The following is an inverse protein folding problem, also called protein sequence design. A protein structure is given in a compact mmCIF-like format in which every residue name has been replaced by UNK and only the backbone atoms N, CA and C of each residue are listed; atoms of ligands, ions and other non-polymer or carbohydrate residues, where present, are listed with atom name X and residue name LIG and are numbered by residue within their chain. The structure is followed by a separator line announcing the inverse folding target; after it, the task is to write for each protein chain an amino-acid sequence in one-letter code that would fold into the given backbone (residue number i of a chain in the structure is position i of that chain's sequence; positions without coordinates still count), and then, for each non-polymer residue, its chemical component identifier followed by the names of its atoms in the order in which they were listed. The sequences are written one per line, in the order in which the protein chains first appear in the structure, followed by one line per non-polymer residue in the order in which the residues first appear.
data_IF_023906000812
#
_entry.id   IF_023906000812
#
_cell.length_a   1.000
_cell.length_b   1.000
_cell.length_c   1.000
_cell.angle_alpha   90.00
_cell.angle_beta   90.00
_cell.angle_gamma   90.00
#
_symmetry.space_group_name_H-M   'P 1'
#
loop_
_entity.id
_entity.type
_entity.pdbx_description
1 polymer ?
#
# COMPACT_ATOMS: atom_id res chain seq x y z
N UNK A 1 -7.40 48.76 -55.31
CA UNK A 1 -7.95 48.14 -56.36
C UNK A 1 -6.86 46.84 -56.11
N UNK A 2 -7.72 45.94 -55.30
CA UNK A 2 -8.65 44.89 -55.20
C UNK A 2 -8.85 44.03 -56.23
N UNK A 3 -8.73 43.26 -55.53
CA UNK A 3 -9.46 41.50 -56.23
C UNK A 3 -8.81 40.52 -57.23
N UNK A 4 -8.83 39.25 -57.83
CA UNK A 4 -9.41 38.35 -57.31
C UNK A 4 -9.16 37.40 -58.14
N UNK A 5 -9.58 36.26 -57.64
CA UNK A 5 -9.83 34.61 -58.20
C UNK A 5 -8.66 34.52 -59.37
N UNK A 6 -9.43 32.76 -60.07
CA UNK A 6 -9.44 31.62 -59.48
C UNK A 6 -9.52 30.75 -60.14
N UNK A 7 -9.95 29.54 -60.56
CA UNK A 7 -9.58 28.52 -61.12
C UNK A 7 -8.43 27.48 -61.71
N UNK A 8 -8.56 26.03 -61.05
CA UNK A 8 -8.93 24.65 -62.36
C UNK A 8 -9.34 23.59 -60.64
N UNK A 9 -10.41 22.72 -60.54
CA UNK A 9 -11.43 22.47 -61.34
C UNK A 9 -12.01 20.79 -61.06
N UNK A 10 -12.63 20.05 -61.25
CA UNK A 10 -13.60 19.33 -60.62
C UNK A 10 -13.94 17.95 -60.58
N UNK A 11 -14.84 17.81 -60.24
CA UNK A 11 -16.33 16.92 -59.84
C UNK A 11 -15.67 14.59 -59.85
N UNK A 12 -16.44 13.57 -59.35
CA UNK A 12 -17.25 13.72 -58.82
C UNK A 12 -18.24 11.88 -58.06
N UNK A 13 -18.61 11.70 -57.42
CA UNK A 13 -19.27 10.18 -57.06
C UNK A 13 -18.41 8.57 -57.11
N UNK A 14 -18.72 7.91 -56.79
CA UNK A 14 -20.37 7.02 -56.41
C UNK A 14 -20.14 5.75 -55.55
N UNK A 15 -21.04 5.58 -54.46
CA UNK A 15 -22.45 5.16 -53.61
C UNK A 15 -21.96 3.88 -53.86
N UNK A 16 -22.06 2.70 -52.77
CA UNK A 16 -22.90 1.67 -52.11
C UNK A 16 -22.27 0.86 -51.44
N UNK A 17 -23.09 0.29 -50.24
CA UNK A 17 -24.12 0.35 -49.62
C UNK A 17 -24.76 -0.44 -48.47
N UNK A 18 -25.20 -0.57 -47.64
CA UNK A 18 -26.38 -1.40 -46.45
C UNK A 18 -26.74 -1.17 -45.43
N UNK A 19 -28.10 -1.51 -45.01
CA UNK A 19 -28.55 -1.08 -43.94
C UNK A 19 -28.85 -2.25 -42.73
N UNK A 20 -29.19 -1.51 -41.39
CA UNK A 20 -30.57 -2.04 -40.75
C UNK A 20 -30.56 -1.97 -39.08
N UNK A 21 -31.33 -0.92 -38.74
CA UNK A 21 -32.16 -1.15 -37.06
C UNK A 21 -31.56 -0.96 -36.38
N UNK A 22 -31.34 -0.15 -34.98
CA UNK A 22 -32.57 0.55 -34.47
C UNK A 22 -33.09 -0.02 -33.27
N UNK A 23 -32.75 0.88 -32.08
CA UNK A 23 -33.88 0.74 -31.26
C UNK A 23 -33.50 2.05 -29.87
N UNK A 24 -34.59 2.30 -29.27
CA UNK A 24 -34.09 3.36 -28.51
C UNK A 24 -35.01 3.17 -26.91
N UNK A 25 -34.57 3.60 -25.81
CA UNK A 25 -36.05 4.24 -25.10
C UNK A 25 -35.13 5.75 -24.85
N UNK A 26 -35.77 6.62 -24.91
CA UNK A 26 -37.89 7.36 -24.41
C UNK A 26 -37.20 8.13 -22.80
N UNK A 27 -37.15 9.11 -23.18
CA UNK A 27 -37.06 10.46 -22.03
C UNK A 27 -38.92 10.65 -21.08
N UNK A 28 -39.19 10.56 -20.17
CA UNK A 28 -40.19 11.05 -19.78
C UNK A 28 -39.73 11.78 -18.06
N UNK A 29 -40.08 13.28 -18.42
CA UNK A 29 -39.58 14.11 -17.44
C UNK A 29 -41.53 14.28 -16.58
N UNK A 30 -41.61 14.98 -15.68
CA UNK A 30 -42.66 15.28 -15.10
C UNK A 30 -42.54 15.99 -13.45
N UNK A 31 -42.73 17.48 -13.80
CA UNK A 31 -42.19 18.35 -12.62
C UNK A 31 -44.21 18.26 -12.09
N UNK A 32 -44.68 18.79 -10.83
CA UNK A 32 -43.97 19.76 -10.24
C UNK A 32 -44.81 19.24 -8.19
N UNK A 33 -43.84 19.42 -7.65
CA UNK A 33 -44.88 19.87 -6.13
C UNK A 33 -43.91 20.89 -5.62
N UNK A 34 -44.19 21.86 -5.23
CA UNK A 34 -43.22 22.50 -3.67
C UNK A 34 -43.93 22.55 -2.55
N UNK A 35 -43.15 22.26 -1.07
CA UNK A 35 -43.83 22.47 -0.11
C UNK A 35 -42.73 23.66 0.93
N UNK A 36 -42.67 24.54 1.38
CA UNK A 36 -41.27 24.80 2.63
C UNK A 36 -41.64 24.95 3.48
N UNK A 37 -40.93 24.27 4.39
CA UNK A 37 -40.89 24.66 5.69
C UNK A 37 -39.33 24.92 6.54
N UNK A 38 -39.31 25.05 7.65
CA UNK A 38 -38.11 25.94 8.12
C UNK A 38 -36.79 24.67 8.43
N UNK A 39 -36.02 25.74 8.78
CA UNK A 39 -34.70 25.07 10.04
C UNK A 39 -34.73 25.12 11.07
N UNK A 40 -34.92 24.14 11.91
CA UNK A 40 -35.02 24.06 13.60
C UNK A 40 -34.14 23.09 13.97
N UNK A 41 -33.37 22.76 15.05
CA UNK A 41 -32.66 21.51 15.78
C UNK A 41 -32.68 20.36 14.94
N UNK A 42 -31.50 20.30 14.35
CA UNK A 42 -31.29 18.67 14.60
C UNK A 42 -29.93 18.58 15.90
N UNK A 43 -30.40 18.36 16.94
CA UNK A 43 -28.83 18.42 17.77
C UNK A 43 -29.50 16.95 18.27
N UNK A 44 -28.87 15.78 18.77
CA UNK A 44 -29.61 14.50 19.91
C UNK A 44 -30.16 13.43 18.80
N UNK A 45 -29.43 13.18 18.34
CA UNK A 45 -29.41 11.33 18.03
C UNK A 45 -28.42 10.55 18.04
N UNK A 46 -27.50 10.85 19.03
CA UNK A 46 -26.45 9.82 19.29
C UNK A 46 -26.64 8.47 20.02
N UNK A 47 -27.02 6.79 19.62
CA UNK A 47 -27.07 5.80 20.47
C UNK A 47 -25.86 5.47 20.64
N UNK A 48 -26.09 5.56 22.88
CA UNK A 48 -25.29 4.60 23.38
C UNK A 48 -25.82 3.32 23.33
N UNK A 49 -25.02 2.07 23.05
CA UNK A 49 -24.81 0.86 23.51
C UNK A 49 -24.06 0.81 24.15
N UNK A 50 -24.79 1.00 25.57
CA UNK A 50 -24.26 0.37 27.07
C UNK A 50 -24.33 -1.02 27.31
N UNK A 51 -22.80 -1.63 27.54
CA UNK A 51 -23.28 -3.00 27.79
C UNK A 51 -22.93 -3.41 29.03
N UNK A 52 -24.44 -3.89 29.66
CA UNK A 52 -24.37 -4.31 31.18
C UNK A 52 -24.03 -5.66 31.66
N UNK A 53 -23.36 -6.21 32.28
CA UNK A 53 -23.43 -7.88 32.67
C UNK A 53 -23.75 -8.39 33.35
N UNK A 54 -24.65 -9.59 33.95
CA UNK A 54 -24.47 -10.27 35.47
C UNK A 54 -25.93 -11.18 35.09
N UNK A 55 -25.80 -12.64 34.81
CA UNK A 55 -26.27 -14.07 35.54
C UNK A 55 -27.31 -14.21 35.65
N UNK A 56 -27.52 -15.44 36.06
CA UNK A 56 -28.80 -16.45 35.95
C UNK A 56 -29.28 -16.52 34.47
N UNK A 57 -30.28 -18.30 34.26
CA UNK A 57 -29.58 -19.55 34.71
C UNK A 57 -29.81 -20.40 34.41
N UNK A 58 -29.88 -21.64 34.78
CA UNK A 58 -30.29 -22.97 34.18
C UNK A 58 -30.90 -23.18 33.79
N UNK A 59 -31.85 -23.91 32.61
CA UNK A 59 -32.98 -25.27 33.03
C UNK A 59 -32.87 -25.99 32.21
N UNK A 60 -33.08 -27.44 32.32
CA UNK A 60 -33.20 -28.63 31.48
C UNK A 60 -34.70 -28.21 30.97
N UNK A 61 -34.68 -28.72 29.76
CA UNK A 61 -36.04 -29.14 29.23
C UNK A 61 -35.85 -30.77 28.42
N UNK A 62 -36.67 -31.77 28.54
CA UNK A 62 -36.78 -33.07 28.00
C UNK A 62 -37.37 -33.17 26.49
N UNK A 63 -37.29 -34.15 25.54
CA UNK A 63 -38.48 -34.40 25.48
C UNK A 63 -38.32 -35.80 24.82
N UNK A 64 -39.31 -36.80 25.52
CA UNK A 64 -39.13 -38.55 25.50
C UNK A 64 -39.96 -38.50 23.78
N UNK A 65 -39.82 -39.50 22.78
CA UNK A 65 -41.13 -40.63 22.28
C UNK A 65 -40.76 -41.91 22.65
N UNK A 66 -41.89 -43.27 23.14
CA UNK A 66 -41.53 -44.28 23.12
C UNK A 66 -42.81 -44.91 22.34
N UNK A 67 -42.29 -46.03 21.38
CA UNK A 67 -43.26 -46.87 20.93
C UNK A 67 -42.65 -47.94 21.09
N UNK A 68 -43.52 -49.23 21.00
CA UNK A 68 -43.71 -50.40 22.03
C UNK A 68 -43.80 -51.67 21.22
N UNK A 69 -42.27 -52.23 21.90
CA UNK A 69 -42.41 -53.61 21.72
C UNK A 69 -42.84 -54.69 20.54
N UNK A 70 -42.52 -55.88 20.56
CA UNK A 70 -41.80 -56.76 22.03
C UNK A 70 -40.74 -57.30 21.92
N UNK A 71 -40.37 -58.32 23.00
CA UNK A 71 -38.88 -58.80 23.86
C UNK A 71 -39.40 -60.23 23.14
N UNK A 72 -38.02 -60.79 22.88
CA UNK A 72 -37.38 -62.43 23.28
C UNK A 72 -36.18 -62.12 23.39
N UNK A 73 -36.01 -63.42 24.80
CA UNK A 73 -34.74 -63.30 25.68
C UNK A 73 -34.44 -64.97 25.29
N UNK A 74 -33.28 -65.03 25.03
CA UNK A 74 -32.61 -66.15 25.28
C UNK A 74 -31.03 -65.88 26.20
N UNK A 75 -30.92 -67.31 26.77
CA UNK A 75 -29.64 -66.81 27.45
C UNK A 75 -28.59 -68.12 27.06
N UNK A 76 -27.59 -67.56 26.40
CA UNK A 76 -26.80 -68.92 26.93
C UNK A 76 -25.01 -68.69 27.80
N UNK A 77 -24.42 -69.50 27.66
CA UNK A 77 -23.20 -69.22 28.64
C UNK A 77 -22.28 -69.61 28.05
N UNK A 78 -20.96 -68.70 28.73
CA UNK A 78 -19.65 -68.92 28.72
C UNK A 78 -18.50 -69.84 27.73
N UNK A 79 -18.03 -68.94 27.27
CA UNK A 79 -16.51 -69.81 26.96
C UNK A 79 -15.42 -68.94 26.86
N UNK A 80 -14.84 -68.85 28.14
CA UNK A 80 -13.35 -67.74 27.79
C UNK A 80 -12.23 -69.10 27.67
N UNK A 81 -11.32 -68.66 26.27
CA UNK A 81 -10.06 -69.54 25.94
C UNK A 81 -9.31 -68.33 25.80
N UNK A 82 -7.98 -68.52 27.04
CA UNK A 82 -6.86 -67.81 27.10
C UNK A 82 -5.86 -68.38 25.73
N UNK A 83 -6.01 -67.70 24.80
CA UNK A 83 -4.92 -67.96 23.94
C UNK A 83 -3.55 -67.18 24.53
N UNK A 84 -2.31 -67.48 24.38
CA UNK A 84 -1.23 -67.02 24.66
C UNK A 84 -0.53 -66.27 23.27
N UNK A 85 -0.13 -65.29 23.12
CA UNK A 85 0.77 -64.29 22.35
C UNK A 85 1.47 -65.41 21.68
N UNK A 86 1.95 -65.37 20.50
CA UNK A 86 3.03 -65.57 19.81
C UNK A 86 3.46 -64.70 18.95
N UNK A 87 5.23 -64.09 19.17
CA UNK A 87 5.18 -63.22 18.67
C UNK A 87 5.90 -62.73 17.14
N UNK A 88 4.86 -62.70 16.49
CA UNK A 88 5.12 -62.41 14.59
C UNK A 88 5.82 -60.79 14.69
N UNK A 89 6.66 -61.01 14.12
CA UNK A 89 7.61 -59.62 13.55
C UNK A 89 7.06 -59.69 12.23
N UNK A 90 6.08 -58.58 12.22
CA UNK A 90 5.56 -57.77 11.18
C UNK A 90 6.28 -56.25 11.08
N UNK A 91 7.09 -55.68 10.20
CA UNK A 91 7.90 -54.42 9.94
C UNK A 91 6.92 -53.09 9.56
N UNK A 92 5.59 -53.29 10.27
CA UNK A 92 4.37 -52.31 9.82
C UNK A 92 4.97 -50.70 11.02
N UNK A 93 5.68 -49.87 10.75
CA UNK A 93 6.34 -49.03 11.40
C UNK A 93 6.65 -47.56 10.09
N UNK A 94 7.71 -47.55 9.46
CA UNK A 94 7.95 -46.85 8.59
C UNK A 94 7.76 -46.45 7.65
N UNK A 95 6.46 -47.29 6.43
CA UNK A 95 5.53 -46.31 5.68
C UNK A 95 4.28 -46.00 6.06
N UNK A 96 3.55 -46.43 7.42
CA UNK A 96 2.09 -46.00 7.66
C UNK A 96 2.98 -44.18 8.49
N UNK A 97 4.17 -44.09 8.75
CA UNK A 97 4.67 -42.97 9.94
C UNK A 97 5.09 -41.98 8.57
N UNK A 98 5.48 -41.88 7.49
CA UNK A 98 6.20 -41.94 6.21
C UNK A 98 4.81 -40.57 5.92
N UNK A 99 3.84 -41.81 5.12
CA UNK A 99 3.05 -40.85 4.93
C UNK A 99 1.84 -40.09 5.66
N UNK A 100 1.89 -39.99 6.97
CA UNK A 100 1.03 -39.41 8.03
C UNK A 100 1.66 -37.95 8.33
N UNK A 101 3.17 -38.17 8.20
CA UNK A 101 4.60 -36.55 8.18
C UNK A 101 4.18 -36.47 6.60
N UNK A 102 4.07 -36.65 5.43
CA UNK A 102 4.13 -36.21 4.35
C UNK A 102 2.90 -35.32 4.64
N UNK A 103 1.47 -35.64 4.78
CA UNK A 103 -0.21 -35.36 4.51
C UNK A 103 -0.27 -34.07 5.74
N UNK A 104 0.22 -34.46 7.13
CA UNK A 104 0.63 -33.11 7.63
C UNK A 104 1.17 -32.21 7.33
N UNK A 105 2.33 -32.34 6.71
CA UNK A 105 2.82 -31.31 5.80
C UNK A 105 2.29 -30.45 4.39
N UNK A 106 1.50 -31.06 3.72
CA UNK A 106 0.80 -31.13 2.92
C UNK A 106 0.04 -30.04 3.46
N UNK A 107 -0.66 -30.69 4.48
CA UNK A 107 -2.01 -29.66 5.20
C UNK A 107 -1.58 -28.76 6.10
N UNK A 108 -0.14 -28.56 6.32
CA UNK A 108 0.08 -27.36 7.27
C UNK A 108 0.68 -26.25 5.95
N UNK A 109 1.15 -26.78 4.84
CA UNK A 109 1.32 -26.18 4.16
C UNK A 109 0.29 -25.02 3.03
N UNK A 110 -1.03 -26.12 2.81
CA UNK A 110 -2.07 -25.95 2.51
C UNK A 110 -2.52 -24.29 3.40
N UNK A 111 -2.61 -24.67 5.06
CA UNK A 111 -2.57 -23.42 5.52
C UNK A 111 -2.13 -22.69 5.56
N UNK A 112 -0.63 -22.55 5.35
CA UNK A 112 0.23 -21.27 4.98
C UNK A 112 0.06 -20.50 4.19
N UNK A 113 -0.77 -21.40 2.79
CA UNK A 113 -1.09 -20.97 1.48
C UNK A 113 -2.39 -20.03 1.61
N UNK A 114 -3.11 -20.55 2.61
CA UNK A 114 -4.45 -19.23 3.20
C UNK A 114 -3.86 -18.32 3.67
N UNK A 115 -3.01 -18.49 4.76
CA UNK A 115 -2.44 -17.22 5.33
C UNK A 115 -1.76 -16.41 4.99
N UNK A 116 -0.79 -16.33 3.67
CA UNK A 116 -0.40 -15.96 3.15
C UNK A 116 -0.96 -14.98 2.51
N UNK A 117 -2.26 -15.17 1.74
CA UNK A 117 -3.15 -14.35 1.27
C UNK A 117 -2.23 -14.22 -0.74
N UNK A 118 -2.52 -15.77 -1.22
CA UNK A 118 -1.15 -16.12 -2.41
C UNK A 118 -1.96 -15.04 -3.68
N UNK A 119 -2.73 -14.38 -3.74
CA UNK A 119 -2.77 -12.64 -4.85
C UNK A 119 -1.71 -12.05 -4.82
N UNK A 120 -1.65 -11.46 -3.14
CA UNK A 120 -1.10 -10.56 -2.49
C UNK A 120 0.64 -10.72 -2.67
N UNK A 121 1.25 -11.99 -2.75
CA UNK A 121 2.05 -12.70 -2.54
C UNK A 121 2.84 -12.29 -3.97
N UNK A 122 1.98 -13.36 -5.48
CA UNK A 122 2.15 -13.48 -6.34
C UNK A 122 2.13 -11.63 -7.10
N UNK A 123 1.55 -10.89 -6.70
CA UNK A 123 0.81 -9.85 -7.49
C UNK A 123 2.76 -8.72 -6.96
N UNK A 124 3.41 -9.19 -5.62
CA UNK A 124 4.62 -8.27 -5.16
C UNK A 124 6.15 -9.31 -6.10
N UNK A 125 5.77 -10.53 -5.96
CA UNK A 125 6.54 -11.42 -7.18
C UNK A 125 6.59 -10.69 -8.47
N UNK A 126 5.25 -10.45 -8.97
CA UNK A 126 5.72 -10.28 -10.01
C UNK A 126 6.14 -8.87 -10.40
N UNK A 127 6.01 -8.04 -9.26
CA UNK A 127 6.60 -6.44 -9.18
C UNK A 127 7.93 -6.78 -8.97
N UNK A 128 8.76 -7.74 -8.23
CA UNK A 128 9.68 -7.56 -7.73
C UNK A 128 10.56 -8.33 -9.25
N UNK A 129 10.34 -8.95 -10.04
CA UNK A 129 10.76 -9.61 -11.34
C UNK A 129 10.61 -8.68 -12.15
N UNK A 130 9.37 -7.84 -12.32
CA UNK A 130 9.48 -6.51 -12.92
C UNK A 130 10.37 -5.40 -12.77
N UNK A 131 10.84 -5.26 -11.65
CA UNK A 131 11.91 -4.05 -11.15
C UNK A 131 13.25 -4.79 -11.00
N UNK A 132 13.42 -6.12 -11.05
CA UNK A 132 15.13 -6.82 -11.81
C UNK A 132 15.37 -6.90 -12.99
N UNK A 133 13.92 -6.88 -13.89
CA UNK A 133 14.03 -6.98 -15.60
C UNK A 133 14.50 -5.63 -16.03
N UNK A 134 13.86 -4.71 -14.92
CA UNK A 134 14.16 -2.95 -15.65
C UNK A 134 16.19 -2.62 -15.22
N UNK A 135 17.12 -3.69 -14.63
CA UNK A 135 18.41 -3.54 -14.89
C UNK A 135 18.88 -4.37 -15.93
N UNK A 136 18.07 -4.94 -16.43
CA UNK A 136 18.84 -5.00 -17.95
C UNK A 136 19.00 -4.53 -18.79
N UNK A 137 19.90 -4.07 -19.26
CA UNK A 137 20.38 -3.74 -20.56
C UNK A 137 20.84 -4.34 -21.89
N UNK A 138 21.22 -5.16 -21.28
CA UNK A 138 21.81 -6.32 -22.42
C UNK A 138 21.48 -7.86 -22.30
N UNK A 139 21.31 -8.68 -23.20
CA UNK A 139 21.10 -10.47 -22.90
C UNK A 139 21.98 -10.75 -22.29
N UNK A 140 23.51 -10.52 -22.27
CA UNK A 140 24.74 -10.53 -21.80
C UNK A 140 24.44 -10.22 -19.93
N UNK A 141 23.55 -9.86 -19.43
CA UNK A 141 23.41 -9.35 -18.05
C UNK A 141 22.69 -10.52 -17.35
N UNK A 142 21.74 -11.31 -18.41
CA UNK A 142 20.86 -12.65 -17.78
C UNK A 142 22.27 -13.67 -17.36
N UNK A 143 22.34 -13.33 -16.29
CA UNK A 143 23.58 -14.44 -15.88
C UNK A 143 23.20 -15.02 -14.63
N UNK A 144 24.17 -16.21 -14.14
CA UNK A 144 23.80 -16.96 -12.58
C UNK A 144 23.70 -15.52 -11.84
N UNK A 145 24.74 -14.91 -12.15
CA UNK A 145 24.35 -13.72 -10.82
C UNK A 145 22.83 -12.89 -10.84
N UNK A 146 22.72 -12.44 -11.99
CA UNK A 146 21.08 -12.23 -11.78
C UNK A 146 19.69 -12.77 -11.39
N UNK A 147 20.20 -13.99 -11.75
CA UNK A 147 18.96 -14.85 -10.89
C UNK A 147 19.59 -15.20 -9.43
N UNK A 148 20.86 -14.87 -8.62
CA UNK A 148 20.60 -14.87 -7.57
C UNK A 148 20.52 -13.21 -6.58
N UNK A 149 20.65 -12.55 -7.58
CA UNK A 149 20.27 -11.10 -7.39
C UNK A 149 18.38 -11.44 -7.34
N UNK A 150 17.63 -11.90 -8.26
CA UNK A 150 16.55 -12.16 -8.36
C UNK A 150 15.59 -13.14 -6.95
N UNK A 151 16.39 -14.00 -6.88
CA UNK A 151 16.29 -14.77 -5.58
C UNK A 151 16.68 -13.97 -4.46
N UNK A 152 17.65 -13.34 -4.42
CA UNK A 152 17.38 -12.14 -2.55
C UNK A 152 16.43 -11.09 -2.92
N UNK A 153 16.10 -10.89 -4.37
CA UNK A 153 14.87 -9.79 -4.31
C UNK A 153 13.21 -10.26 -4.24
N UNK A 154 13.24 -11.81 -3.77
CA UNK A 154 12.24 -12.60 -4.07
C UNK A 154 12.05 -13.12 -2.86
N UNK A 155 13.18 -13.46 -2.08
CA UNK A 155 12.95 -14.79 -1.12
C UNK A 155 12.31 -13.95 0.40
N UNK A 156 13.60 -12.55 0.62
CA UNK A 156 13.17 -11.45 1.87
C UNK A 156 11.52 -11.70 2.13
N UNK A 157 11.16 -10.86 1.08
CA UNK A 157 9.94 -10.27 0.89
C UNK A 157 8.54 -11.48 0.96
N UNK A 158 8.54 -12.58 0.38
CA UNK A 158 8.12 -13.94 0.80
C UNK A 158 7.84 -13.63 2.42
N UNK A 159 8.85 -13.60 3.21
CA UNK A 159 9.12 -13.93 5.14
C UNK A 159 8.30 -12.20 5.39
N UNK A 160 8.22 -10.78 4.74
CA UNK A 160 7.69 -10.13 5.21
C UNK A 160 6.39 -9.95 5.13
N UNK A 161 5.52 -10.51 3.94
CA UNK A 161 4.36 -10.86 3.56
C UNK A 161 3.39 -12.27 4.46
N UNK A 162 4.13 -13.17 4.88
CA UNK A 162 4.28 -13.93 6.08
C UNK A 162 4.12 -12.93 7.78
N UNK A 163 5.00 -12.72 7.62
CA UNK A 163 4.31 -11.00 9.11
C UNK A 163 3.20 -10.28 8.26
N UNK A 164 3.20 -9.58 7.87
CA UNK A 164 2.65 -8.65 7.20
C UNK A 164 1.01 -9.00 7.52
N UNK A 165 0.73 -10.34 6.97
CA UNK A 165 -0.53 -10.78 6.69
C UNK A 165 -1.22 -11.61 8.00
N UNK A 166 0.03 -12.42 9.30
CA UNK A 166 -0.48 -12.26 10.24
C UNK A 166 -0.36 -11.76 11.54
N UNK A 167 0.32 -10.48 11.25
CA UNK A 167 -0.05 -9.09 11.88
C UNK A 167 -1.42 -8.85 11.79
N UNK A 168 -1.95 -8.63 10.54
CA UNK A 168 -3.27 -8.81 10.36
C UNK A 168 -4.48 -9.39 10.81
N UNK A 169 -4.52 -10.57 10.66
CA UNK A 169 -5.04 -11.77 10.99
C UNK A 169 -5.07 -11.82 12.67
N UNK A 170 -3.87 -11.32 13.42
CA UNK A 170 -3.93 -11.51 15.04
C UNK A 170 -4.81 -10.15 15.68
N UNK A 171 -4.77 -8.97 14.85
CA UNK A 171 -5.65 -7.97 15.18
C UNK A 171 -6.85 -7.87 14.94
N UNK A 172 -7.15 -8.44 13.88
CA UNK A 172 -8.07 -8.50 13.21
C UNK A 172 -9.13 -9.79 13.42
N UNK A 173 -9.09 -10.55 14.65
CA UNK A 173 -9.08 -11.56 14.93
C UNK A 173 -10.81 -12.01 14.92
N UNK A 174 -11.28 -10.93 15.68
CA UNK A 174 -12.75 -10.74 15.90
C UNK A 174 -13.57 -10.44 14.63
N UNK A 175 -13.06 -9.80 14.13
CA UNK A 175 -13.43 -9.26 12.73
C UNK A 175 -13.50 -10.17 12.00
N UNK A 176 -12.72 -10.75 11.51
CA UNK A 176 -12.19 -11.77 10.56
C UNK A 176 -13.03 -13.24 10.69
N UNK A 177 -13.42 -13.59 11.72
CA UNK A 177 -14.62 -14.37 12.63
C UNK A 177 -15.78 -13.88 11.62
N UNK A 178 -16.43 -12.88 11.36
CA UNK A 178 -17.37 -12.34 10.91
C UNK A 178 -17.10 -12.44 9.27
N UNK A 179 -16.25 -11.42 8.32
CA UNK A 179 -15.89 -11.22 7.72
C UNK A 179 -15.00 -12.13 6.84
N UNK A 180 -14.13 -12.67 7.42
CA UNK A 180 -13.26 -13.77 6.63
C UNK A 180 -13.46 -15.57 7.23
N UNK A 181 -14.49 -15.71 7.55
CA UNK A 181 -14.53 -17.15 8.48
C UNK A 181 -13.56 -18.35 8.09
N UNK A 182 -13.25 -18.24 6.86
CA UNK A 182 -12.60 -19.20 6.17
C UNK A 182 -11.03 -19.01 6.45
N UNK A 183 -10.43 -18.20 6.89
CA UNK A 183 -8.81 -18.05 7.06
C UNK A 183 -8.74 -19.03 8.31
N UNK A 184 -7.09 -18.95 8.27
CA UNK A 184 -6.55 -20.00 9.26
C UNK A 184 -6.49 -19.71 10.51
N UNK A 185 -6.59 -18.47 11.27
CA UNK A 185 -6.99 -17.95 12.92
C UNK A 185 -8.20 -18.17 12.78
N UNK A 186 -8.87 -17.50 12.05
CA UNK A 186 -10.43 -17.15 12.07
C UNK A 186 -11.44 -18.21 12.28
N UNK A 187 -10.80 -19.37 11.93
CA UNK A 187 -11.32 -20.53 11.36
C UNK A 187 -11.16 -21.62 12.34
N UNK A 188 -10.21 -21.28 12.92
CA UNK A 188 -9.43 -22.24 14.71
C UNK A 188 -8.41 -23.03 13.60
N UNK A 189 -7.98 -23.39 12.30
CA UNK A 189 -7.23 -24.15 11.54
C UNK A 189 -6.25 -24.29 12.03
N UNK A 190 -5.72 -22.62 12.67
CA UNK A 190 -4.15 -21.98 13.36
C UNK A 190 -4.50 -21.82 14.70
N UNK A 191 -3.87 -22.28 15.64
CA UNK A 191 -4.12 -21.70 16.86
C UNK A 191 -3.53 -20.15 16.99
N UNK A 192 -4.16 -19.45 17.83
CA UNK A 192 -3.36 -17.69 18.09
C UNK A 192 -1.67 -17.80 18.48
N UNK A 193 -1.21 -18.84 19.67
CA UNK A 193 0.03 -19.10 19.46
C UNK A 193 0.87 -19.71 18.17
N UNK A 194 0.43 -21.10 17.43
CA UNK A 194 0.80 -21.08 16.42
C UNK A 194 1.13 -20.12 15.32
N UNK A 195 0.06 -18.92 15.28
CA UNK A 195 -0.09 -17.73 14.57
C UNK A 195 1.34 -16.77 15.02
N UNK A 196 1.54 -16.65 16.29
CA UNK A 196 2.64 -15.65 17.10
C UNK A 196 3.88 -16.04 16.44
N UNK A 197 3.96 -17.45 17.12
CA UNK A 197 5.62 -17.89 16.73
C UNK A 197 5.91 -18.15 14.66
N UNK A 198 4.35 -18.33 14.18
CA UNK A 198 4.79 -17.69 12.75
C UNK A 198 4.98 -16.51 11.85
N UNK A 199 4.58 -15.37 12.93
CA UNK A 199 4.73 -13.81 12.57
C UNK A 199 6.31 -13.79 13.28
N UNK A 200 6.51 -13.72 14.26
CA UNK A 200 7.78 -13.74 14.81
C UNK A 200 9.12 -14.13 14.22
N UNK A 201 8.72 -15.70 13.91
CA UNK A 201 10.18 -16.23 12.97
C UNK A 201 9.96 -15.93 11.60
N UNK A 202 8.95 -15.44 11.26
CA UNK A 202 8.94 -14.24 9.71
C UNK A 202 9.68 -13.55 9.63
N UNK A 203 9.38 -12.40 10.69
CA UNK A 203 10.33 -11.07 11.07
C UNK A 203 11.42 -11.27 10.94
N UNK A 204 11.96 -12.01 12.10
CA UNK A 204 13.32 -12.58 12.14
C UNK A 204 14.24 -13.33 11.16
N UNK A 205 13.66 -14.17 10.23
CA UNK A 205 13.97 -15.15 9.21
C UNK A 205 14.06 -13.60 7.89
N UNK A 206 13.00 -12.91 7.78
CA UNK A 206 13.27 -11.57 7.02
C UNK A 206 14.34 -11.12 7.10
N UNK A 207 14.32 -10.32 8.40
CA UNK A 207 15.59 -9.41 8.98
C UNK A 207 17.03 -10.16 8.46
N UNK A 208 17.28 -11.64 9.17
CA UNK A 208 18.39 -12.12 9.08
C UNK A 208 18.64 -12.24 7.32
N UNK A 209 17.37 -12.56 6.60
CA UNK A 209 18.39 -12.54 4.93
C UNK A 209 18.91 -11.22 4.25
N UNK A 210 18.00 -10.38 5.20
CA UNK A 210 18.41 -9.13 4.57
C UNK A 210 19.79 -8.75 5.00
N UNK A 211 20.03 -9.13 6.48
CA UNK A 211 21.54 -8.59 6.64
C UNK A 211 22.37 -9.59 6.19
N UNK A 212 22.27 -11.03 5.78
CA UNK A 212 22.96 -11.98 4.82
C UNK A 212 23.14 -11.18 3.67
N UNK A 213 22.43 -10.68 2.89
CA UNK A 213 22.73 -10.57 1.40
C UNK A 213 23.32 -8.90 1.62
N UNK A 214 23.30 -8.07 2.80
CA UNK A 214 24.32 -7.23 2.90
C UNK A 214 24.12 -5.75 2.80
N UNK A 215 23.06 -5.85 1.50
CA UNK A 215 22.84 -4.50 0.93
C UNK A 215 21.88 -3.80 1.57
N UNK A 216 22.45 -2.37 2.02
CA UNK A 216 22.18 -1.70 2.69
C UNK A 216 20.57 -0.88 2.64
N UNK A 217 20.27 -1.06 0.98
CA UNK A 217 19.36 0.09 0.46
C UNK A 217 18.20 -1.45 0.66
N UNK A 218 18.22 -2.68 0.50
CA UNK A 218 17.34 -3.65 1.18
C UNK A 218 16.59 -3.67 2.53
N UNK A 219 17.95 -3.63 3.23
CA UNK A 219 17.82 -3.61 4.82
C UNK A 219 17.06 -2.55 5.28
N UNK A 220 17.34 -1.29 4.88
CA UNK A 220 16.83 0.29 5.28
C UNK A 220 15.32 0.06 4.62
N UNK A 221 14.89 -0.64 3.66
CA UNK A 221 13.91 -0.97 2.70
C UNK A 221 12.42 -1.72 3.53
N UNK A 222 13.38 -2.93 4.11
CA UNK A 222 13.21 -3.64 5.20
C UNK A 222 12.62 -2.79 6.45
N UNK A 223 13.44 -2.58 7.31
CA UNK A 223 13.31 -1.68 8.31
C UNK A 223 12.23 -0.67 8.58
N UNK A 224 12.31 0.21 7.25
CA UNK A 224 11.31 1.38 7.22
C UNK A 224 9.84 0.46 6.80
N UNK A 225 9.59 -0.65 5.77
CA UNK A 225 8.27 -1.24 5.73
C UNK A 225 7.58 -2.06 6.98
N UNK A 226 8.51 -2.48 7.94
CA UNK A 226 8.40 -3.02 9.61
C UNK A 226 8.16 -1.87 10.40
N UNK A 227 8.46 -0.56 10.18
CA UNK A 227 8.63 -0.01 11.04
C UNK A 227 7.12 0.83 10.62
N UNK A 228 6.50 1.25 9.58
CA UNK A 228 5.50 1.45 9.32
C UNK A 228 4.32 0.47 9.28
N UNK A 229 4.37 -0.51 8.95
CA UNK A 229 3.31 -1.39 9.30
C UNK A 229 2.85 -2.11 10.88
N UNK A 230 3.86 -2.34 11.42
CA UNK A 230 4.26 -2.06 13.09
C UNK A 230 3.21 -0.95 13.78
N UNK A 231 3.75 0.20 12.99
CA UNK A 231 3.34 1.71 13.41
C UNK A 231 1.58 1.63 12.89
N UNK A 232 1.21 1.23 11.97
CA UNK A 232 -0.10 1.48 11.38
C UNK A 232 -0.87 0.50 12.35
N UNK A 233 -0.55 -0.80 12.61
CA UNK A 233 -1.56 -2.03 13.19
C UNK A 233 -0.89 -1.69 14.69
N UNK A 234 0.03 -0.60 16.08
CA UNK A 234 -0.06 -0.41 16.89
C UNK A 234 -1.22 0.46 16.91
N UNK A 235 -1.10 1.92 16.09
CA UNK A 235 -2.08 2.89 16.28
C UNK A 235 -3.44 2.35 15.95
N UNK A 236 -3.89 1.35 15.11
CA UNK A 236 -5.20 1.39 14.59
C UNK A 236 -6.01 0.41 15.75
N UNK A 237 -5.30 -0.77 16.27
CA UNK A 237 -5.60 -1.71 16.74
C UNK A 237 -5.22 -1.67 18.10
N UNK A 238 -4.12 -1.28 18.72
CA UNK A 238 -3.58 -1.56 20.43
C UNK A 238 -4.47 -0.03 20.47
N UNK A 239 -3.88 0.68 20.23
CA UNK A 239 -4.65 2.76 20.51
C UNK A 239 -5.63 2.99 19.88
N UNK A 240 -6.25 1.72 19.10
CA UNK A 240 -7.79 2.09 18.97
C UNK A 240 -8.30 3.86 18.18
N UNK A 241 -6.69 4.06 17.53
CA UNK A 241 -6.77 5.61 17.32
C UNK A 241 -7.19 5.44 15.41
N UNK A 242 -7.81 6.35 14.53
CA UNK A 242 -8.30 5.99 13.12
C UNK A 242 -6.52 6.77 12.73
N UNK A 243 -6.43 6.19 11.63
CA UNK A 243 -4.90 6.55 10.55
C UNK A 243 -5.29 7.70 9.76
N UNK A 244 -6.07 8.30 10.56
CA UNK A 244 -6.04 9.79 9.91
C UNK A 244 -4.17 10.20 9.99
N UNK A 245 -3.71 10.38 8.76
CA UNK A 245 -2.50 11.24 8.84
C UNK A 245 -2.97 12.68 8.65
N UNK A 246 -2.14 13.52 9.52
CA UNK A 246 -2.79 14.74 9.96
C UNK A 246 -2.26 15.97 8.60
N UNK A 247 -3.17 16.80 8.87
CA UNK A 247 -3.18 17.82 7.13
C UNK A 247 -1.52 18.03 6.85
N UNK A 248 -1.27 18.50 7.87
CA UNK A 248 0.63 19.25 7.98
C UNK A 248 1.29 18.37 7.53
N UNK A 249 1.36 16.56 7.53
CA UNK A 249 2.14 15.69 7.27
C UNK A 249 1.77 15.63 5.67
N UNK A 250 0.44 15.06 5.32
CA UNK A 250 0.28 14.70 3.60
C UNK A 250 0.56 16.43 3.03
N UNK A 251 0.04 17.85 3.05
CA UNK A 251 0.85 18.97 2.59
C UNK A 251 2.63 18.66 2.83
N UNK A 252 3.10 18.65 3.78
CA UNK A 252 4.53 18.43 3.91
C UNK A 252 4.82 17.51 2.75
N UNK A 253 4.56 16.21 2.28
CA UNK A 253 4.63 15.16 1.55
C UNK A 253 4.44 15.90 0.32
N UNK A 254 3.28 16.26 -0.08
CA UNK A 254 3.40 16.71 -1.24
C UNK A 254 3.72 18.14 -1.77
N UNK A 255 4.25 19.24 -0.98
CA UNK A 255 5.51 20.26 -1.07
C UNK A 255 6.97 19.41 -1.07
N UNK A 256 7.49 18.36 -0.19
CA UNK A 256 8.30 18.26 -0.42
C UNK A 256 8.04 17.10 -1.87
N UNK A 257 7.89 16.26 -2.43
CA UNK A 257 7.91 15.54 -3.67
C UNK A 257 8.37 16.34 -5.03
N UNK A 258 7.49 18.08 -4.76
CA UNK A 258 7.99 19.03 -5.32
C UNK A 258 9.47 19.59 -5.71
N UNK A 259 9.78 20.04 -3.91
CA UNK A 259 10.65 20.78 -3.76
C UNK A 259 11.68 20.14 -3.88
N UNK A 260 11.67 18.64 -3.48
CA UNK A 260 13.50 17.71 -3.86
C UNK A 260 13.39 17.33 -4.87
N UNK A 261 12.20 17.51 -5.87
CA UNK A 261 12.84 17.24 -7.49
C UNK A 261 13.37 18.30 -8.44
N UNK A 262 12.90 19.38 -7.44
CA UNK A 262 13.20 20.40 -7.52
C UNK A 262 15.23 20.88 -7.22
N UNK A 263 15.41 20.10 -6.26
CA UNK A 263 16.65 20.31 -5.73
C UNK A 263 17.27 19.21 -6.27
N UNK A 264 16.97 17.60 -6.17
CA UNK A 264 17.69 17.60 -7.32
C UNK A 264 18.15 17.61 -8.63
N UNK A 265 17.31 18.30 -9.49
CA UNK A 265 17.04 18.78 -10.84
C UNK A 265 18.39 19.99 -10.67
N UNK A 266 18.30 20.64 -10.06
CA UNK A 266 19.28 22.10 -9.86
C UNK A 266 20.37 21.98 -9.32
N UNK A 267 20.75 21.13 -8.52
CA UNK A 267 22.41 20.35 -8.44
C UNK A 267 22.96 20.32 -9.34
N UNK A 268 22.70 19.70 -9.80
CA UNK A 268 22.79 19.36 -11.58
C UNK A 268 23.37 20.32 -12.74
N UNK A 269 22.68 21.18 -12.30
CA UNK A 269 23.05 22.86 -13.45
C UNK A 269 24.34 22.97 -12.96
N UNK A 270 24.65 23.73 -11.74
CA UNK A 270 26.49 23.86 -11.84
C UNK A 270 27.36 22.74 -11.68
N UNK A 271 26.94 21.78 -12.09
CA UNK A 271 27.73 20.33 -11.76
C UNK A 271 27.88 19.81 -13.94
N UNK A 272 27.32 20.11 -14.68
CA UNK A 272 27.46 20.25 -15.30
C UNK A 272 28.93 20.01 -16.81
N UNK A 273 30.24 20.51 -16.32
CA UNK A 273 31.01 21.21 -16.75
C UNK A 273 32.13 20.08 -15.94
N UNK A 274 31.94 19.80 -15.11
CA UNK A 274 32.32 18.40 -14.20
C UNK A 274 31.73 17.28 -14.86
N UNK A 275 30.60 16.84 -15.33
CA UNK A 275 29.68 15.57 -15.51
C UNK A 275 30.32 15.59 -16.81
N UNK A 276 30.13 16.65 -17.83
CA UNK A 276 30.99 16.35 -19.45
C UNK A 276 32.20 15.70 -19.90
N UNK A 277 33.36 16.57 -18.28
CA UNK A 277 34.48 16.23 -18.36
C UNK A 277 34.86 14.55 -17.98
N UNK A 278 33.61 14.01 -17.52
CA UNK A 278 33.71 12.72 -17.12
C UNK A 278 32.69 11.66 -17.78
N UNK A 279 32.67 12.20 -18.96
CA UNK A 279 31.25 11.46 -19.53
C UNK A 279 30.20 11.31 -19.52
N UNK A 280 29.48 11.92 -18.24
CA UNK A 280 28.27 11.78 -17.58
C UNK A 280 27.20 12.64 -18.68
N UNK A 281 26.26 12.06 -19.10
CA UNK A 281 25.42 12.88 -19.94
C UNK A 281 24.38 13.31 -19.42
N UNK A 282 24.46 14.28 -18.33
CA UNK A 282 22.81 14.63 -17.42
C UNK A 282 22.22 15.25 -17.96
N UNK A 283 20.91 15.36 -16.79
CA UNK A 283 19.42 15.84 -18.00
C UNK A 283 19.59 17.36 -17.90
N UNK A 284 20.84 17.88 -16.97
CA UNK A 284 21.38 19.07 -17.32
C UNK A 284 21.89 19.80 -18.41
N UNK A 285 22.87 18.88 -18.74
CA UNK A 285 23.94 18.71 -20.01
C UNK A 285 22.85 18.56 -21.17
N UNK A 286 21.81 17.44 -21.59
CA UNK A 286 21.04 17.39 -22.25
C UNK A 286 20.02 18.16 -23.14
N UNK A 287 19.30 18.60 -21.77
CA UNK A 287 18.06 20.16 -22.11
C UNK A 287 18.81 21.30 -21.90
N UNK A 288 19.74 21.55 -21.38
CA UNK A 288 20.40 22.53 -20.94
C UNK A 288 20.30 23.58 -19.81
N UNK A 289 21.00 24.04 -19.74
CA UNK A 289 20.79 24.56 -18.30
C UNK A 289 19.83 25.69 -17.82
N UNK A 290 19.46 26.34 -19.11
CA UNK A 290 18.72 27.48 -19.27
C UNK A 290 16.88 26.43 -19.02
N UNK A 291 16.72 25.58 -19.60
CA UNK A 291 15.30 25.20 -19.20
C UNK A 291 15.56 24.29 -18.26
N UNK A 292 16.36 23.37 -17.77
CA UNK A 292 16.00 22.75 -16.53
C UNK A 292 16.15 23.68 -15.08
N UNK A 293 16.62 24.62 -15.16
CA UNK A 293 16.17 26.00 -14.63
C UNK A 293 14.93 26.63 -13.74
N UNK A 294 14.29 26.88 -15.25
CA UNK A 294 12.74 27.53 -15.25
C UNK A 294 11.75 26.00 -14.70
N UNK A 295 12.20 24.72 -14.85
CA UNK A 295 11.43 23.60 -14.73
C UNK A 295 11.89 23.29 -12.90
N UNK A 296 13.17 23.69 -12.23
CA UNK A 296 13.39 24.12 -11.00
C UNK A 296 12.55 25.14 -9.80
N UNK A 297 12.51 26.21 -10.90
CA UNK A 297 11.63 27.46 -10.60
C UNK A 297 10.24 26.66 -10.50
N UNK A 298 9.57 26.22 -11.59
CA UNK A 298 8.39 25.80 -11.80
C UNK A 298 7.91 24.81 -10.43
N UNK A 299 8.39 23.94 -10.27
CA UNK A 299 8.34 22.96 -9.20
C UNK A 299 8.46 23.61 -7.83
N UNK A 300 9.42 24.57 -7.43
CA UNK A 300 9.22 25.32 -6.16
C UNK A 300 8.12 26.09 -6.54
N UNK A 301 7.85 27.00 -6.87
CA UNK A 301 6.84 27.78 -6.96
C UNK A 301 5.44 26.78 -6.55
N UNK A 302 5.37 25.43 -7.36
CA UNK A 302 3.96 25.12 -7.18
C UNK A 302 4.54 24.43 -5.59
N UNK A 303 5.34 24.05 -5.12
CA UNK A 303 5.65 23.57 -4.04
C UNK A 303 4.61 24.58 -2.57
N UNK A 304 5.37 25.90 -2.71
CA UNK A 304 4.72 27.06 -2.23
C UNK A 304 3.39 27.14 -2.41
N UNK A 305 2.82 26.83 -3.82
CA UNK A 305 1.46 27.33 -4.19
C UNK A 305 1.15 26.61 -3.44
N UNK A 306 1.00 25.07 -3.38
CA UNK A 306 0.54 24.05 -2.73
C UNK A 306 0.31 24.69 -0.54
N UNK A 307 1.40 25.09 -0.58
CA UNK A 307 1.47 25.40 1.23
C UNK A 307 1.12 26.62 1.86
N UNK A 308 0.77 27.77 0.26
CA UNK A 308 -0.17 28.67 0.34
C UNK A 308 -1.84 28.41 0.81
N UNK A 309 -1.93 27.27 -0.67
CA UNK A 309 -3.53 26.78 -0.43
C UNK A 309 -3.68 26.29 0.85
N UNK A 310 -3.08 24.83 1.24
CA UNK A 310 -3.01 24.57 2.07
C UNK A 310 -3.14 25.32 3.66
N UNK A 311 -2.28 26.38 3.79
CA UNK A 311 -2.47 27.33 5.02
C UNK A 311 -3.89 28.11 4.83
N UNK A 312 -4.51 28.51 3.58
CA UNK A 312 -5.60 29.45 3.99
C UNK A 312 -6.92 28.47 4.34
N UNK A 313 -6.85 27.17 3.31
CA UNK A 313 -7.85 26.19 3.76
C UNK A 313 -7.76 25.17 5.03
N UNK A 314 -6.32 25.62 5.59
CA UNK A 314 -6.43 24.58 6.88
C UNK A 314 -7.75 25.20 7.96
N UNK A 315 -7.60 24.46 8.77
CA UNK A 315 -8.54 24.69 10.16
C UNK A 315 -7.85 25.18 11.30
N UNK A 316 -6.98 25.94 10.72
CA UNK A 316 -6.32 26.83 11.76
C UNK A 316 -6.84 28.22 12.45
N UNK A 317 -6.46 28.87 13.68
CA UNK A 317 -6.77 30.12 14.22
C UNK A 317 -6.49 31.16 12.54
N UNK A 318 -7.10 32.11 13.17
CA UNK A 318 -6.75 33.27 11.62
C UNK A 318 -5.29 34.07 11.34
N UNK A 319 -5.06 34.00 12.27
CA UNK A 319 -3.68 34.82 12.87
C UNK A 319 -2.48 33.32 12.10
N UNK A 320 -2.72 32.19 12.39
CA UNK A 320 -2.11 31.37 12.15
C UNK A 320 -2.06 30.88 10.34
N UNK A 321 -3.28 31.17 10.27
CA UNK A 321 -3.42 31.47 8.53
C UNK A 321 -3.05 32.62 8.33
N UNK A 322 -2.77 33.50 8.31
CA UNK A 322 -1.84 34.52 8.34
C UNK A 322 -0.30 34.74 7.94
N UNK A 323 0.09 33.92 9.02
CA UNK A 323 1.48 34.07 9.30
C UNK A 323 1.80 32.07 8.36
N UNK A 324 1.07 31.24 7.98
CA UNK A 324 1.52 30.16 7.12
C UNK A 324 1.23 30.71 5.74
N UNK A 325 0.22 31.43 5.41
CA UNK A 325 0.08 31.94 3.90
C UNK A 325 0.79 32.95 3.34
N UNK A 326 0.70 34.03 4.84
CA UNK A 326 1.71 34.92 4.30
C UNK A 326 3.14 34.68 3.94
N UNK A 327 3.61 33.68 5.30
CA UNK A 327 5.28 33.21 5.31
C UNK A 327 5.49 32.81 3.93
N UNK A 328 4.69 31.65 3.46
CA UNK A 328 5.00 30.63 2.60
C UNK A 328 4.64 31.92 0.93
N UNK A 329 4.12 32.90 0.64
CA UNK A 329 4.15 33.99 -0.36
C UNK A 329 5.38 34.67 -0.23
N UNK A 330 6.36 35.44 0.90
CA UNK A 330 7.21 36.04 0.53
C UNK A 330 8.24 34.71 0.49
N UNK A 331 8.25 34.05 0.67
CA UNK A 331 9.50 32.75 0.26
C UNK A 331 9.14 32.89 -1.20
N UNK A 332 8.22 32.41 -1.31
CA UNK A 332 7.84 32.23 -3.25
C UNK A 332 8.17 33.60 -3.84
N UNK A 333 7.75 34.51 -3.49
CA UNK A 333 7.78 36.14 -4.07
C UNK A 333 9.71 36.14 -3.90
N UNK A 334 10.33 35.98 -2.56
CA UNK A 334 11.73 35.88 -2.40
C UNK A 334 12.58 34.80 -4.45
N UNK A 335 12.30 33.86 -3.60
CA UNK A 335 12.89 32.57 -5.12
C UNK A 335 12.46 33.44 -6.20
N UNK A 336 11.07 33.97 -6.57
CA UNK A 336 11.08 34.50 -7.95
C UNK A 336 11.63 36.06 -7.95
N UNK A 337 11.87 36.59 -7.12
CA UNK A 337 12.81 38.02 -7.77
C UNK A 337 14.52 37.67 -7.61
N UNK A 338 14.94 36.52 -6.97
CA UNK A 338 16.62 36.23 -6.73
C UNK A 338 16.63 35.46 -8.02
N UNK A 339 15.57 34.73 -8.79
CA UNK A 339 15.90 34.36 -10.92
C UNK A 339 16.36 35.30 -11.19
N UNK A 340 15.83 36.80 -11.30
CA UNK A 340 16.14 37.77 -12.15
C UNK A 340 17.84 38.09 -12.06
N UNK A 341 18.45 37.47 -11.08
CA UNK A 341 19.85 37.81 -10.93
C UNK A 341 20.74 36.54 -10.70
N UNK A 342 20.06 35.29 -11.21
CA UNK A 342 20.56 34.29 -11.77
C UNK A 342 21.28 33.82 -13.07
N UNK A 343 22.66 34.21 -13.12
CA UNK A 343 23.23 33.32 -14.70
C UNK A 343 23.30 32.45 -14.27
N UNK A 344 22.56 30.99 -15.00
CA UNK A 344 23.07 30.17 -15.17
C UNK A 344 24.41 29.55 -16.09
N UNK A 345 24.71 30.45 -16.83
CA UNK A 345 25.96 29.83 -17.57
C UNK A 345 27.34 30.40 -16.80
N UNK A 346 27.07 30.70 -15.15
CA UNK A 346 28.18 30.76 -14.48
C UNK A 346 27.92 29.69 -13.35
N UNK A 347 28.89 28.53 -13.42
CA UNK A 347 28.41 27.83 -12.07
C UNK A 347 28.51 28.43 -10.35
N UNK A 348 29.20 29.22 -10.43
CA UNK A 348 29.13 30.31 -8.95
C UNK A 348 27.66 30.69 -8.76
N UNK A 349 27.46 30.99 -9.56
CA UNK A 349 25.88 31.91 -9.56
C UNK A 349 24.82 31.05 -9.37
N UNK A 350 24.87 29.44 -10.31
CA UNK A 350 24.34 28.98 -10.24
C UNK A 350 24.54 28.33 -8.81
N UNK A 351 25.28 27.89 -8.12
CA UNK A 351 25.78 27.40 -6.92
C UNK A 351 24.98 28.23 -5.70
N UNK A 352 25.09 29.23 -5.56
CA UNK A 352 24.75 30.53 -5.14
C UNK A 352 22.92 30.69 -4.59
N UNK A 353 22.45 30.29 -5.65
CA UNK A 353 20.77 29.80 -6.13
C UNK A 353 20.84 28.91 -5.17
N UNK A 354 21.28 27.47 -5.50
CA UNK A 354 20.86 26.17 -4.54
C UNK A 354 21.24 26.34 -3.34
N UNK A 355 22.18 27.43 -2.67
CA UNK A 355 22.46 27.28 -1.99
C UNK A 355 20.69 28.32 -1.31
N UNK A 356 20.51 29.24 -1.82
CA UNK A 356 19.29 30.04 -1.44
C UNK A 356 18.24 28.61 -1.18
N UNK A 357 18.32 28.36 -2.24
CA UNK A 357 16.86 27.07 -2.17
C UNK A 357 16.77 26.06 -0.62
N UNK A 358 18.06 26.01 -0.27
CA UNK A 358 18.23 24.59 1.09
C UNK A 358 18.03 26.13 1.82
N UNK A 359 17.81 27.40 2.14
CA UNK A 359 17.65 28.34 3.31
C UNK A 359 16.01 28.67 3.43
N UNK A 360 15.68 28.89 1.74
CA UNK A 360 14.37 29.00 1.88
C UNK A 360 13.48 27.32 2.09
N UNK A 361 13.70 26.32 1.82
CA UNK A 361 13.38 25.17 2.21
C UNK A 361 13.50 25.01 3.97
N UNK A 362 14.35 25.57 4.55
CA UNK A 362 14.25 25.77 6.08
C UNK A 362 13.22 26.82 6.78
N UNK A 363 12.80 27.38 5.92
CA UNK A 363 11.99 28.50 6.48
C UNK A 363 10.73 27.85 5.75
N UNK A 364 10.43 27.15 4.78
CA UNK A 364 8.88 26.91 4.69
C UNK A 364 9.03 25.41 6.09
N UNK A 365 9.85 24.67 6.37
CA UNK A 365 9.88 23.63 7.39
C UNK A 365 9.38 23.92 8.55
N UNK A 366 9.63 25.44 8.50
CA UNK A 366 9.22 26.00 10.32
C UNK A 366 7.78 26.40 10.12
N UNK A 367 7.21 26.68 8.91
CA UNK A 367 5.52 27.37 8.34
C UNK A 367 4.58 25.67 8.46
N UNK A 368 5.38 24.60 7.49
CA UNK A 368 4.31 23.44 7.03
C UNK A 368 3.95 22.70 8.59
N UNK A 369 4.29 22.83 9.85
CA UNK A 369 3.62 22.11 10.96
C UNK A 369 2.11 22.86 11.60
N UNK A 370 2.56 24.29 11.32
CA UNK A 370 1.45 25.15 11.66
C UNK A 370 0.20 25.11 10.30
N UNK A 371 -0.14 24.14 9.88
CA UNK A 371 -1.07 23.80 8.89
C UNK A 371 -1.53 22.64 8.95
N UNK A 372 -2.60 22.91 10.01
CA UNK A 372 -3.86 21.85 10.65
C UNK A 372 -4.97 21.59 9.68
#
# INVERSE_FOLDING_TARGET
MDWAHVIASPNCSVINGANLWTRKPSTKSIYYASSCRSKASQHKTKAQIEYNPLRSQQSHLNHHYIERGPTYQENNKNHVVNAVPVPSFESESHASSSKNIVDSVKNFLGILYQFIYPYAMYSRSIAAISASLIAVEKLSDISPLFFIGLLQALLPPMFMDLYVNGVNQVFDYEIDKINKPYLPLASGKLSLRSCAFIVASSAIMCFWLNLMIGSSALIWNFAMCFTLWTGYSVKTFVFKRPTVFPRSLIVSMVFMSFYSLGLALSKDIPDIEGDQKFGIDSFSARLGPKKVFWICVGLYEMAFGVAILAGASSSSPFWIKIVTGVGNLVLALTLWYQTKYVDVTNPASARSFYSLNWKLLNGAFVLLPFIR
#
